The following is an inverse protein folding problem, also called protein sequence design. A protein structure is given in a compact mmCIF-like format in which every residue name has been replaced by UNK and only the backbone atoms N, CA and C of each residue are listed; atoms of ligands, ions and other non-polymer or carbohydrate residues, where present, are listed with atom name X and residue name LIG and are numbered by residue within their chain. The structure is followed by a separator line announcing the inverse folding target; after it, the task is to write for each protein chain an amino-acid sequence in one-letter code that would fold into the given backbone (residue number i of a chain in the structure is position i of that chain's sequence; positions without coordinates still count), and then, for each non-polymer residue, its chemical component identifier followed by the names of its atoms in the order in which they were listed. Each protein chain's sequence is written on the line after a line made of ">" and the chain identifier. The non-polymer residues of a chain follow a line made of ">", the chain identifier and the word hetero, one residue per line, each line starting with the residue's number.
data_IF_048752711004
#
_entry.id   IF_048752711004
#
_cell.length_a   1.000
_cell.length_b   1.000
_cell.length_c   1.000
_cell.angle_alpha   90.00
_cell.angle_beta   90.00
_cell.angle_gamma   90.00
#
_symmetry.space_group_name_H-M   'P 1'
#
loop_
_entity.id
_entity.type
_entity.pdbx_description
1 polymer ?
#
# COMPACT_ATOMS: atom_id res chain seq x y z
N UNK A 1 -10.63 29.34 -27.94
CA UNK A 1 -10.52 27.41 -28.46
C UNK A 1 -9.88 27.98 -30.29
N UNK A 2 -8.73 27.15 -30.13
CA UNK A 2 -7.83 27.49 -31.27
C UNK A 2 -7.33 25.90 -31.71
N UNK A 3 -7.19 25.40 -32.71
CA UNK A 3 -6.75 24.68 -33.35
C UNK A 3 -5.00 24.45 -32.81
N UNK A 4 -4.67 23.28 -32.26
CA UNK A 4 -3.68 22.97 -32.35
C UNK A 4 -3.11 22.42 -32.69
N UNK A 5 -3.28 21.43 -34.14
CA UNK A 5 -3.19 21.21 -35.75
C UNK A 5 -3.53 21.79 -36.51
N UNK A 6 -2.90 21.91 -37.41
CA UNK A 6 -3.45 22.37 -38.80
C UNK A 6 -2.58 21.54 -40.05
N UNK A 7 -3.48 21.39 -40.99
CA UNK A 7 -2.84 21.15 -42.56
C UNK A 7 -2.40 22.46 -43.04
N UNK A 8 -0.81 22.67 -43.04
CA UNK A 8 -0.29 23.64 -44.10
C UNK A 8 1.07 22.70 -44.63
N UNK A 9 0.41 22.79 -45.99
CA UNK A 9 1.52 21.75 -47.15
C UNK A 9 3.24 22.30 -46.50
N UNK A 10 3.07 23.39 -46.46
CA UNK A 10 4.52 24.44 -46.69
C UNK A 10 5.02 24.92 -45.41
N UNK A 11 4.18 24.21 -43.99
CA UNK A 11 4.95 24.09 -42.57
C UNK A 11 5.21 25.26 -42.28
N UNK A 12 4.65 26.78 -43.05
CA UNK A 12 4.78 28.20 -42.53
C UNK A 12 3.89 28.19 -41.67
N UNK A 13 2.87 27.84 -41.17
CA UNK A 13 2.00 27.95 -39.48
C UNK A 13 2.82 27.06 -38.48
N UNK A 14 3.44 27.45 -37.70
CA UNK A 14 3.96 26.92 -36.86
C UNK A 14 3.45 25.81 -36.14
N UNK A 15 1.49 25.82 -36.06
CA UNK A 15 1.18 25.01 -35.82
C UNK A 15 0.53 23.59 -36.57
N UNK A 16 1.35 23.15 -37.93
CA UNK A 16 1.37 22.22 -38.82
C UNK A 16 2.75 21.79 -38.68
N UNK A 17 3.81 22.34 -37.77
CA UNK A 17 4.77 21.70 -37.48
C UNK A 17 4.75 20.76 -36.30
N UNK A 18 4.89 19.08 -36.40
CA UNK A 18 5.08 18.21 -35.63
C UNK A 18 6.43 18.05 -34.62
N UNK A 19 6.50 18.52 -33.70
CA UNK A 19 8.36 18.22 -33.18
C UNK A 19 8.10 17.52 -32.03
N UNK A 20 8.77 17.59 -31.53
CA UNK A 20 9.07 16.28 -30.22
C UNK A 20 8.51 16.90 -29.28
N UNK A 21 8.88 18.24 -28.84
CA UNK A 21 8.01 19.25 -27.73
C UNK A 21 6.46 19.11 -27.76
N UNK A 22 6.27 19.06 -29.23
CA UNK A 22 4.49 19.04 -29.19
C UNK A 22 4.02 17.99 -28.97
N UNK A 23 4.40 16.90 -29.47
CA UNK A 23 4.22 15.02 -29.06
C UNK A 23 3.92 15.22 -27.64
N UNK A 24 5.47 15.41 -27.37
CA UNK A 24 5.65 15.10 -25.71
C UNK A 24 4.16 16.40 -24.86
N UNK A 25 3.77 17.22 -25.58
CA UNK A 25 2.78 18.02 -24.69
C UNK A 25 1.47 17.26 -25.21
N UNK A 26 1.39 16.05 -26.00
CA UNK A 26 0.02 15.60 -26.03
C UNK A 26 0.34 14.18 -25.82
N UNK A 27 1.18 13.61 -25.65
CA UNK A 27 1.37 12.23 -25.05
C UNK A 27 1.23 12.24 -23.32
N UNK A 28 1.03 11.59 -22.84
CA UNK A 28 1.69 10.92 -21.52
C UNK A 28 2.34 9.31 -21.53
N UNK A 29 2.14 8.72 -21.17
CA UNK A 29 2.57 7.30 -20.84
C UNK A 29 1.82 6.29 -21.55
N UNK A 30 2.80 5.36 -22.58
CA UNK A 30 1.73 4.54 -22.91
C UNK A 30 2.43 2.94 -23.19
N UNK A 31 1.59 2.31 -22.81
CA UNK A 31 2.26 1.29 -22.71
C UNK A 31 1.94 -0.12 -23.06
N UNK A 32 2.02 -1.15 -23.93
CA UNK A 32 1.80 -2.23 -24.13
C UNK A 32 1.24 -3.01 -22.69
N UNK A 33 2.36 -3.46 -21.85
CA UNK A 33 2.30 -4.04 -20.37
C UNK A 33 1.53 -2.82 -19.73
N UNK A 34 0.76 -2.78 -18.57
CA UNK A 34 0.42 -1.38 -17.96
C UNK A 34 1.82 -1.72 -16.74
N UNK A 35 2.16 -2.92 -16.63
CA UNK A 35 3.05 -3.44 -15.40
C UNK A 35 4.50 -3.24 -16.03
N UNK A 36 5.08 -2.53 -16.53
CA UNK A 36 6.49 -2.47 -17.44
C UNK A 36 7.13 -2.17 -16.53
N UNK A 37 7.14 -2.16 -15.37
CA UNK A 37 8.34 -2.60 -14.64
C UNK A 37 7.99 -3.80 -13.16
N UNK A 38 8.97 -4.42 -13.27
CA UNK A 38 8.24 -5.62 -12.75
C UNK A 38 9.78 -5.97 -11.68
N UNK A 39 9.51 -6.75 -10.69
CA UNK A 39 10.37 -7.76 -9.59
C UNK A 39 11.04 -8.61 -10.31
N UNK A 40 11.98 -8.80 -10.49
CA UNK A 40 12.84 -9.93 -11.50
C UNK A 40 13.57 -10.46 -10.15
N UNK A 41 14.70 -10.18 -9.64
CA UNK A 41 15.53 -10.82 -8.64
C UNK A 41 15.67 -10.10 -7.57
N UNK A 42 16.39 -10.66 -6.69
CA UNK A 42 16.67 -9.95 -5.07
C UNK A 42 17.51 -8.63 -5.08
N UNK A 43 16.68 -7.43 -4.85
CA UNK A 43 17.28 -6.52 -5.20
C UNK A 43 16.96 -5.61 -6.41
N UNK A 44 16.72 -6.33 -7.70
CA UNK A 44 16.57 -5.95 -8.63
C UNK A 44 14.85 -5.39 -9.09
N UNK A 45 14.64 -4.58 -10.67
CA UNK A 45 13.66 -4.64 -11.21
C UNK A 45 14.24 -4.88 -12.59
N UNK A 46 12.86 -5.22 -13.04
CA UNK A 46 13.23 -5.33 -14.89
C UNK A 46 11.94 -3.94 -15.31
N UNK A 47 12.58 -3.18 -16.24
CA UNK A 47 11.92 -2.40 -16.65
C UNK A 47 11.68 -2.99 -18.59
N UNK A 48 10.14 -3.20 -18.97
CA UNK A 48 10.14 -4.00 -20.08
C UNK A 48 9.94 -2.84 -21.33
N UNK A 49 10.84 -3.33 -22.57
CA UNK A 49 11.03 -3.08 -23.32
C UNK A 49 9.35 -2.30 -24.20
N UNK A 50 9.76 -0.95 -24.61
CA UNK A 50 8.75 -0.50 -25.62
C UNK A 50 7.74 0.34 -25.06
N UNK A 51 7.59 1.20 -23.89
CA UNK A 51 6.21 1.91 -23.59
C UNK A 51 7.63 3.06 -23.82
N UNK A 52 6.47 4.61 -23.94
CA UNK A 52 6.89 5.11 -24.51
C UNK A 52 6.35 6.32 -23.24
N UNK A 53 7.05 7.29 -23.08
CA UNK A 53 7.25 8.41 -22.08
C UNK A 53 7.57 9.42 -22.63
N UNK A 54 6.32 10.61 -22.52
CA UNK A 54 7.05 12.22 -22.58
C UNK A 54 7.78 12.90 -21.25
N UNK A 55 8.95 13.23 -21.14
CA UNK A 55 9.76 13.75 -19.88
C UNK A 55 10.13 15.63 -20.24
N UNK A 56 9.28 16.51 -20.05
CA UNK A 56 9.83 17.63 -20.51
C UNK A 56 9.25 17.92 -22.21
N UNK A 57 10.21 18.14 -22.75
CA UNK A 57 10.12 17.95 -23.99
C UNK A 57 10.45 17.07 -24.85
N UNK A 58 10.97 16.46 -24.22
CA UNK A 58 11.57 14.77 -24.98
C UNK A 58 10.73 13.74 -24.56
N UNK A 59 10.66 12.61 -25.93
CA UNK A 59 10.20 11.29 -25.18
C UNK A 59 11.00 10.18 -25.84
N UNK A 60 10.74 9.35 -24.83
CA UNK A 60 11.73 8.12 -24.62
C UNK A 60 10.81 7.04 -25.08
N UNK A 61 11.40 5.78 -25.21
CA UNK A 61 11.16 4.41 -25.53
C UNK A 61 12.05 3.25 -24.91
N UNK A 62 11.62 3.08 -23.38
CA UNK A 62 11.63 2.44 -23.02
C UNK A 62 12.47 1.05 -23.82
N UNK A 63 13.95 0.71 -23.36
CA UNK A 63 14.57 -0.73 -23.50
C UNK A 63 14.40 -1.98 -22.41
N UNK A 64 14.63 -3.41 -22.65
CA UNK A 64 14.37 -3.91 -21.53
C UNK A 64 15.61 -3.36 -20.42
N UNK A 65 15.46 -3.07 -19.06
CA UNK A 65 16.39 -2.84 -18.79
C UNK A 65 16.54 -3.08 -17.00
N UNK A 66 17.88 -3.62 -16.74
CA UNK A 66 17.57 -3.58 -14.98
C UNK A 66 18.01 -2.93 -14.28
N UNK A 67 17.43 -2.55 -13.20
CA UNK A 67 17.43 -1.51 -12.17
C UNK A 67 17.66 -1.83 -10.92
N UNK A 68 18.47 -1.31 -10.00
CA UNK A 68 18.94 -1.75 -8.80
C UNK A 68 19.71 -0.35 -7.68
N UNK A 69 20.07 -1.05 -7.06
CA UNK A 69 20.74 -0.55 -5.63
C UNK A 69 21.48 1.30 -6.51
N UNK A 70 22.24 0.58 -7.47
CA UNK A 70 23.00 1.12 -8.51
C UNK A 70 22.26 1.88 -8.94
N UNK A 71 21.15 2.44 -9.39
CA UNK A 71 20.47 3.62 -10.00
C UNK A 71 19.90 4.32 -8.92
N UNK A 72 20.12 4.48 -7.40
CA UNK A 72 19.72 4.84 -6.31
C UNK A 72 20.83 6.55 -6.43
N UNK A 73 19.55 7.62 -6.41
CA UNK A 73 20.42 9.27 -6.64
C UNK A 73 21.03 9.58 -5.14
N UNK A 74 21.00 8.92 -3.77
CA UNK A 74 21.48 9.20 -2.98
C UNK A 74 22.49 8.34 -2.04
N UNK A 75 21.83 7.45 -1.76
CA UNK A 75 22.12 5.97 -1.31
C UNK A 75 22.79 4.93 -2.04
N UNK A 76 23.36 4.01 -0.79
CA UNK A 76 24.63 3.12 -2.02
C UNK A 76 23.44 1.75 -1.74
N UNK A 77 22.67 1.83 -1.06
CA UNK A 77 21.61 0.32 -0.84
C UNK A 77 20.09 0.94 -0.74
N UNK A 78 19.29 -0.25 -0.52
CA UNK A 78 17.71 -0.13 -0.29
C UNK A 78 17.69 -0.11 1.27
N UNK A 79 16.98 1.01 2.16
CA UNK A 79 16.69 0.95 3.43
C UNK A 79 15.78 0.29 4.25
N UNK A 80 15.51 -0.68 5.15
CA UNK A 80 14.12 -1.06 5.42
C UNK A 80 13.06 -0.36 5.76
N UNK A 81 11.94 -0.75 5.40
CA UNK A 81 10.64 0.01 5.47
C UNK A 81 11.05 1.78 4.50
N UNK A 82 11.44 1.48 3.74
CA UNK A 82 11.04 2.67 2.54
C UNK A 82 10.56 2.17 0.94
N UNK A 83 9.88 3.34 0.65
CA UNK A 83 9.38 3.37 -0.30
C UNK A 83 10.52 4.14 -1.24
N UNK A 84 10.35 3.37 -2.64
CA UNK A 84 11.27 4.50 -3.14
C UNK A 84 10.30 4.32 -4.52
N UNK A 85 11.11 5.33 -5.37
CA UNK A 85 10.42 6.10 -6.52
C UNK A 85 11.29 5.88 -7.84
N UNK A 86 10.70 5.64 -8.64
CA UNK A 86 11.22 5.38 -10.13
C UNK A 86 11.25 6.75 -11.21
N UNK A 87 12.05 7.22 -11.12
CA UNK A 87 11.86 8.40 -12.60
C UNK A 87 12.97 7.65 -13.67
N UNK A 88 12.12 8.84 -14.91
CA UNK A 88 12.65 8.38 -15.71
C UNK A 88 13.36 10.53 -16.23
N UNK A 89 14.50 10.71 -16.60
CA UNK A 89 15.36 11.44 -16.39
C UNK A 89 15.50 12.18 -17.31
N UNK A 90 15.46 13.72 -18.08
CA UNK A 90 15.62 13.89 -19.31
C UNK A 90 16.91 14.69 -18.71
N UNK A 91 18.37 14.29 -19.16
CA UNK A 91 19.85 14.89 -19.03
C UNK A 91 19.89 15.79 -20.32
N UNK A 92 19.12 16.41 -21.15
CA UNK A 92 18.89 17.59 -22.11
C UNK A 92 19.93 17.32 -23.25
N UNK A 93 20.08 16.30 -23.37
CA UNK A 93 21.40 15.63 -24.20
C UNK A 93 20.68 14.99 -25.57
N UNK A 94 20.54 15.34 -27.02
CA UNK A 94 19.70 14.63 -28.07
C UNK A 94 20.63 13.16 -27.84
N UNK A 95 21.90 13.09 -27.84
CA UNK A 95 22.23 11.85 -28.02
C UNK A 95 22.48 11.01 -26.82
N UNK A 96 21.93 10.91 -25.76
CA UNK A 96 21.83 10.45 -24.91
C UNK A 96 20.15 9.51 -24.64
N UNK A 97 20.21 8.47 -24.21
CA UNK A 97 19.18 7.54 -23.73
C UNK A 97 18.60 7.58 -22.37
N UNK A 98 17.49 6.63 -22.39
CA UNK A 98 16.52 6.74 -21.12
C UNK A 98 17.91 6.68 -19.93
N UNK A 99 17.36 7.63 -18.81
CA UNK A 99 18.59 7.96 -17.57
C UNK A 99 17.50 7.74 -16.95
N UNK A 100 17.46 6.33 -15.88
CA UNK A 100 16.33 5.93 -14.77
C UNK A 100 17.30 5.95 -13.65
N UNK A 101 16.10 7.26 -13.01
CA UNK A 101 16.42 7.37 -11.03
C UNK A 101 16.25 6.37 -9.73
N UNK A 102 16.16 5.81 -8.80
CA UNK A 102 15.75 5.98 -7.55
C UNK A 102 16.00 6.24 -6.60
N UNK A 103 14.99 7.04 -6.68
CA UNK A 103 14.66 8.10 -5.40
C UNK A 103 13.94 7.62 -4.06
N UNK A 104 14.25 8.19 -2.69
CA UNK A 104 13.40 8.37 -1.68
C UNK A 104 12.37 9.63 -1.82
N UNK A 105 12.65 10.19 -2.51
CA UNK A 105 12.11 11.73 -2.55
C UNK A 105 10.84 11.20 -3.73
N UNK A 106 9.86 11.46 -3.18
CA UNK A 106 8.54 11.42 -3.60
C UNK A 106 8.41 12.72 -4.79
N UNK A 107 9.10 13.72 -4.47
CA UNK A 107 8.74 14.63 -5.69
C UNK A 107 9.55 14.56 -7.11
N UNK A 108 10.74 14.51 -7.04
CA UNK A 108 11.77 14.34 -8.29
C UNK A 108 12.68 13.86 -7.79
N UNK A 109 13.90 12.96 -8.29
CA UNK A 109 15.44 12.60 -8.02
C UNK A 109 16.21 13.84 -7.21
N UNK A 110 17.04 13.00 -6.53
CA UNK A 110 18.26 14.15 -5.48
C UNK A 110 19.43 15.00 -6.67
N UNK A 111 19.48 15.56 -6.23
CA UNK A 111 20.44 16.25 -7.34
C UNK A 111 20.24 17.49 -7.94
N UNK A 112 20.69 19.00 -7.96
CA UNK A 112 21.51 19.97 -8.75
C UNK A 112 20.45 20.19 -10.06
N UNK A 113 20.74 19.11 -11.03
CA UNK A 113 19.97 18.89 -12.57
C UNK A 113 18.62 18.56 -12.32
N UNK A 114 18.17 18.18 -11.45
CA UNK A 114 16.81 17.37 -11.65
C UNK A 114 15.81 18.06 -11.20
N UNK A 115 14.98 18.15 -11.86
CA UNK A 115 13.19 18.81 -10.76
C UNK A 115 12.05 18.60 -11.82
N UNK A 116 10.74 19.16 -11.67
CA UNK A 116 9.68 18.91 -12.34
C UNK A 116 9.45 18.74 -13.70
N UNK A 117 10.86 19.77 -14.29
CA UNK A 117 10.36 19.64 -15.84
C UNK A 117 10.89 18.85 -16.19
N UNK A 118 12.51 18.37 -15.91
CA UNK A 118 12.52 17.23 -16.41
C UNK A 118 12.51 15.83 -16.20
N UNK A 119 12.19 15.43 -15.46
CA UNK A 119 12.19 14.14 -15.02
C UNK A 119 10.30 13.80 -14.51
N UNK A 120 10.04 12.43 -14.61
CA UNK A 120 8.79 11.61 -14.98
C UNK A 120 8.97 10.42 -13.93
N UNK A 121 7.96 10.77 -12.87
CA UNK A 121 8.12 9.62 -11.89
C UNK A 121 7.25 8.68 -12.57
N UNK A 122 7.84 7.18 -13.11
CA UNK A 122 7.17 6.46 -13.88
C UNK A 122 6.68 5.26 -12.97
N UNK A 123 7.23 5.11 -11.76
CA UNK A 123 6.57 3.87 -10.59
C UNK A 123 7.26 3.88 -9.60
N UNK A 124 7.28 2.69 -9.07
CA UNK A 124 7.98 2.71 -7.65
C UNK A 124 7.57 1.54 -6.70
N UNK A 125 8.47 1.54 -5.57
CA UNK A 125 7.94 0.08 -5.05
C UNK A 125 8.51 0.20 -3.07
N UNK A 126 8.10 -0.81 -2.61
CA UNK A 126 8.66 -1.01 -1.40
C UNK A 126 9.67 -2.05 -0.88
N UNK A 127 10.41 -1.37 0.10
CA UNK A 127 11.68 -2.43 0.51
C UNK A 127 11.31 -2.54 1.67
N UNK A 128 11.18 -3.85 2.34
CA UNK A 128 11.13 -4.72 3.42
C UNK A 128 10.97 -6.05 3.64
N UNK A 129 10.43 -6.44 5.03
CA UNK A 129 10.26 -7.78 4.62
C UNK A 129 9.30 -8.81 3.87
N UNK A 130 9.47 -9.96 2.98
CA UNK A 130 9.00 -10.63 2.52
C UNK A 130 8.51 -12.65 2.23
N UNK A 131 7.64 -12.43 2.27
CA UNK A 131 7.11 -13.69 2.72
C UNK A 131 7.55 -14.86 1.62
N UNK A 132 8.60 -15.99 1.76
CA UNK A 132 9.06 -16.67 1.07
C UNK A 132 7.67 -17.91 0.60
N UNK A 133 7.05 -17.94 -0.44
CA UNK A 133 6.04 -18.46 -0.94
C UNK A 133 6.16 -19.64 -2.41
N UNK A 134 5.80 -20.69 -2.55
CA UNK A 134 5.55 -21.35 -3.75
C UNK A 134 5.12 -20.87 -4.69
N UNK A 135 5.14 -21.50 -5.97
CA UNK A 135 4.42 -20.78 -7.21
C UNK A 135 3.01 -20.66 -6.93
N UNK A 136 2.45 -21.01 -6.38
CA UNK A 136 0.83 -20.66 -5.88
C UNK A 136 0.78 -20.23 -4.90
N UNK A 137 2.14 -18.90 -4.55
CA UNK A 137 1.47 -18.25 -3.30
C UNK A 137 1.31 -18.63 -1.79
N UNK A 138 1.71 -19.95 -1.93
CA UNK A 138 1.62 -20.60 -0.28
C UNK A 138 2.57 -20.46 0.27
N UNK A 139 2.73 -19.95 1.95
CA UNK A 139 3.83 -20.10 2.49
C UNK A 139 4.56 -21.22 2.85
N UNK A 140 6.11 -21.29 2.30
CA UNK A 140 6.99 -22.18 2.81
C UNK A 140 7.87 -22.59 3.71
N UNK A 141 8.54 -23.09 4.00
CA UNK A 141 9.90 -23.49 4.93
C UNK A 141 10.94 -23.42 3.88
N UNK A 142 11.99 -23.53 4.68
CA UNK A 142 13.43 -23.02 4.29
C UNK A 142 13.38 -24.33 2.71
N UNK A 143 13.00 -25.92 2.89
CA UNK A 143 12.71 -26.63 1.97
C UNK A 143 11.43 -26.73 1.17
N UNK A 144 11.27 -25.71 1.10
CA UNK A 144 10.11 -25.50 -0.13
C UNK A 144 8.59 -26.26 0.23
N UNK A 145 8.45 -26.90 1.60
CA UNK A 145 7.36 -27.05 1.85
C UNK A 145 6.12 -26.45 2.31
N UNK A 146 4.91 -26.37 2.22
CA UNK A 146 3.99 -25.78 2.12
C UNK A 146 3.80 -25.88 3.63
N UNK A 147 3.63 -24.87 4.73
CA UNK A 147 3.64 -24.60 6.27
C UNK A 147 4.31 -25.87 6.88
N UNK A 148 5.41 -25.70 5.74
CA UNK A 148 6.69 -27.14 6.69
C UNK A 148 7.33 -26.40 8.22
N UNK A 149 7.91 -27.13 9.35
CA UNK A 149 8.46 -26.83 10.40
C UNK A 149 9.05 -25.73 10.16
N UNK A 150 8.91 -24.37 10.86
CA UNK A 150 9.34 -23.35 10.39
C UNK A 150 9.59 -22.04 9.58
N UNK A 151 8.38 -22.80 8.80
CA UNK A 151 7.73 -21.57 7.57
C UNK A 151 7.62 -20.40 8.05
N UNK A 152 7.22 -19.86 9.21
CA UNK A 152 6.35 -18.27 10.19
C UNK A 152 7.89 -17.98 10.10
N UNK A 153 8.82 -18.05 9.85
CA UNK A 153 10.39 -17.62 10.37
C UNK A 153 11.46 -17.73 8.89
N UNK A 154 10.72 -17.99 7.66
CA UNK A 154 11.15 -18.24 6.50
C UNK A 154 10.08 -16.45 6.11
N UNK A 155 11.07 -15.41 6.16
CA UNK A 155 11.43 -14.61 5.66
C UNK A 155 12.35 -13.81 4.86
N UNK A 156 12.81 -13.16 4.06
CA UNK A 156 13.77 -12.34 4.01
C UNK A 156 13.39 -11.06 3.28
N UNK A 157 14.51 -10.16 3.31
CA UNK A 157 14.51 -8.71 2.96
C UNK A 157 15.03 -8.22 1.94
N UNK A 158 13.62 -7.15 1.22
CA UNK A 158 14.04 -7.51 -0.53
C UNK A 158 12.98 -6.00 -0.98
N UNK A 159 12.60 -6.01 -1.68
CA UNK A 159 12.05 -4.82 -2.89
C UNK A 159 11.00 -6.05 -2.37
N UNK A 160 9.54 -5.50 -2.03
CA UNK A 160 7.99 -6.11 -2.16
C UNK A 160 7.79 -6.67 -2.92
N UNK A 161 7.60 -7.77 -4.01
CA UNK A 161 7.30 -7.97 -5.21
C UNK A 161 5.50 -7.38 -5.76
N UNK A 162 4.98 -7.40 -4.52
CA UNK A 162 3.58 -6.95 -4.86
C UNK A 162 3.20 -5.54 -4.55
N UNK A 163 4.96 -4.98 -4.33
CA UNK A 163 4.14 -3.50 -3.83
C UNK A 163 4.81 -2.65 -5.22
N UNK A 164 5.36 -3.09 -6.18
CA UNK A 164 5.74 -2.52 -7.29
C UNK A 164 4.73 -2.06 -8.49
N UNK A 165 4.69 -0.75 -8.64
CA UNK A 165 3.86 0.02 -8.80
C UNK A 165 4.22 0.72 -10.31
N UNK A 166 3.26 1.30 -11.14
CA UNK A 166 3.68 1.89 -12.57
C UNK A 166 2.85 3.13 -12.46
N UNK A 167 3.10 3.98 -13.09
CA UNK A 167 2.03 5.34 -13.75
C UNK A 167 0.64 4.28 -13.87
N UNK A 168 0.43 3.34 -14.36
CA UNK A 168 0.14 2.90 -15.20
C UNK A 168 -0.82 1.55 -14.48
N UNK A 169 0.21 1.12 -13.75
CA UNK A 169 -0.45 -0.28 -12.83
C UNK A 169 -0.11 -0.06 -11.19
N UNK A 170 -1.11 0.82 -10.76
CA UNK A 170 -0.88 1.74 -9.59
C UNK A 170 -2.44 1.65 -8.43
N UNK A 171 -2.32 1.82 -6.89
CA UNK A 171 -3.72 2.01 -6.72
C UNK A 171 -4.28 3.32 -6.87
N UNK A 172 -5.58 4.18 -7.03
CA UNK A 172 -6.01 5.17 -7.32
C UNK A 172 -5.37 6.51 -6.48
N UNK A 173 -4.73 6.10 -5.37
CA UNK A 173 -4.60 7.04 -4.29
C UNK A 173 -3.12 6.78 -4.57
N UNK A 174 -2.60 7.42 -3.32
CA UNK A 174 -0.99 7.63 -3.22
C UNK A 174 -0.53 6.14 -3.04
N UNK A 175 0.02 5.61 -3.81
CA UNK A 175 0.98 4.63 -3.43
C UNK A 175 1.90 3.73 -2.91
N UNK A 176 2.30 4.81 -1.80
CA UNK A 176 3.41 4.21 -0.84
C UNK A 176 2.68 3.95 0.36
N UNK A 177 3.80 2.75 0.64
CA UNK A 177 3.27 2.03 1.59
C UNK A 177 2.03 0.70 1.19
N UNK A 178 1.77 0.48 -0.09
CA UNK A 178 0.88 -0.15 -0.47
C UNK A 178 1.19 -1.34 -1.28
N UNK A 179 0.45 -2.17 -1.02
CA UNK A 179 0.74 -3.78 -1.95
C UNK A 179 -0.23 -4.40 -2.65
N UNK A 180 0.04 -4.94 -3.91
CA UNK A 180 -1.31 -5.08 -4.50
C UNK A 180 -1.64 -6.94 -3.72
N UNK A 181 -3.01 -6.99 -3.91
CA UNK A 181 -3.57 -8.02 -3.76
C UNK A 181 -4.01 -9.48 -4.65
N UNK A 182 -3.93 -8.51 -5.65
CA UNK A 182 -4.62 -9.27 -6.75
C UNK A 182 -5.85 -8.33 -7.65
N UNK A 183 -6.88 -8.71 -8.67
CA UNK A 183 -8.04 -8.63 -8.97
C UNK A 183 -8.34 -6.72 -8.97
N UNK A 184 -7.03 -5.76 -9.27
CA UNK A 184 -7.44 -4.36 -9.27
C UNK A 184 -7.55 -3.99 -7.85
N UNK A 185 -6.99 -4.68 -6.30
CA UNK A 185 -7.08 -4.26 -4.92
C UNK A 185 -5.57 -4.04 -4.14
N UNK A 186 -5.45 -2.93 -3.84
CA UNK A 186 -4.18 -2.62 -3.27
C UNK A 186 -4.41 -2.33 -1.48
N UNK A 187 -3.86 -2.98 -0.93
CA UNK A 187 -3.69 -2.73 0.73
C UNK A 187 -3.01 -2.37 1.26
N UNK A 188 -2.89 -1.15 2.13
CA UNK A 188 -1.75 -0.87 3.16
C UNK A 188 -0.46 -1.57 3.71
N UNK A 189 0.66 -1.61 3.59
CA UNK A 189 1.82 -2.64 4.26
C UNK A 189 0.91 -2.60 5.50
N UNK A 190 1.10 -1.70 6.10
CA UNK A 190 1.77 -1.45 7.45
C UNK A 190 -0.05 -0.98 8.58
N UNK A 191 -0.39 -1.11 9.33
CA UNK A 191 -1.31 -0.93 9.91
C UNK A 191 -1.11 0.85 9.84
N UNK A 192 -2.70 1.56 9.88
CA UNK A 192 -2.52 2.92 9.43
C UNK A 192 -2.59 3.86 10.65
N UNK A 193 -1.29 4.71 10.37
CA UNK A 193 -0.86 6.02 11.55
C UNK A 193 -1.81 7.28 11.21
N UNK A 194 -2.10 8.10 12.37
CA UNK A 194 -2.43 9.40 11.38
C UNK A 194 -1.21 10.41 10.64
N UNK A 195 -1.45 10.91 9.64
CA UNK A 195 -0.72 11.47 8.85
C UNK A 195 -0.30 13.30 9.57
N UNK A 196 -0.80 13.61 10.32
CA UNK A 196 -0.97 15.09 11.08
C UNK A 196 -1.66 16.02 10.23
N UNK A 197 -2.88 15.50 9.01
CA UNK A 197 -3.46 16.07 8.22
C UNK A 197 -4.87 15.86 8.33
N UNK A 198 -5.16 15.23 9.15
CA UNK A 198 -6.86 14.47 9.36
C UNK A 198 -6.95 13.56 8.32
N UNK A 199 -5.80 12.76 7.75
CA UNK A 199 -6.01 11.77 6.87
C UNK A 199 -5.25 10.38 7.97
N UNK A 200 -4.71 9.00 6.75
CA UNK A 200 -4.08 7.97 7.11
C UNK A 200 -2.86 7.79 5.99
N UNK A 201 -2.04 7.41 6.90
CA UNK A 201 -0.87 6.76 6.07
C UNK A 201 -0.33 5.39 6.68
N UNK A 202 -0.05 4.68 5.38
CA UNK A 202 1.03 3.53 5.87
C UNK A 202 2.25 3.57 5.72
N UNK A 203 2.91 3.43 7.35
CA UNK A 203 4.34 4.22 7.28
C UNK A 203 4.93 3.00 8.50
N UNK A 204 6.07 2.28 8.06
CA UNK A 204 7.45 1.62 8.60
C UNK A 204 7.39 2.54 10.18
N UNK A 205 7.79 1.61 11.20
CA UNK A 205 7.92 2.17 12.41
C UNK A 205 6.93 3.55 12.76
N UNK A 206 6.16 3.70 12.26
CA UNK A 206 4.71 4.61 12.75
C UNK A 206 3.81 3.80 13.87
N UNK A 207 3.62 4.32 15.21
CA UNK A 207 2.52 4.03 16.21
C UNK A 207 0.87 4.14 15.01
N UNK A 208 0.60 2.86 15.67
CA UNK A 208 -0.72 3.27 14.72
C UNK A 208 -2.08 3.79 15.55
N UNK A 209 -2.49 4.33 14.86
CA UNK A 209 -3.97 4.88 15.15
C UNK A 209 -4.36 4.50 15.65
N UNK A 210 -5.61 4.97 17.12
CA UNK A 210 -6.20 3.81 17.74
C UNK A 210 -7.14 4.96 18.25
N UNK A 211 -8.32 4.16 19.02
CA UNK A 211 -9.14 5.20 20.04
C UNK A 211 -8.11 5.86 20.95
N UNK A 212 -7.56 5.36 21.19
CA UNK A 212 -6.54 6.61 22.19
C UNK A 212 -6.56 8.16 21.23
N UNK A 213 -6.32 8.20 20.09
CA UNK A 213 -6.45 9.26 19.01
C UNK A 213 -7.68 9.63 19.03
N UNK A 214 -9.14 9.05 19.49
CA UNK A 214 -10.35 9.08 19.57
C UNK A 214 -11.07 8.08 17.85
N UNK A 215 -9.53 7.85 17.48
CA UNK A 215 -10.59 6.81 16.42
C UNK A 215 -11.96 5.75 16.79
N UNK A 216 -12.43 6.20 16.25
CA UNK A 216 -13.91 4.49 15.95
C UNK A 216 -13.99 4.26 14.88
N UNK A 217 -15.18 2.96 14.56
CA UNK A 217 -15.30 2.96 13.11
C UNK A 217 -15.64 4.48 11.85
N UNK A 218 -16.47 5.13 12.42
CA UNK A 218 -17.05 6.26 11.32
C UNK A 218 -16.12 7.27 11.41
N UNK A 219 -15.00 8.04 12.37
CA UNK A 219 -13.67 8.41 12.51
C UNK A 219 -12.59 7.63 11.33
N UNK A 220 -12.16 6.38 10.87
CA UNK A 220 -11.84 5.70 10.29
C UNK A 220 -12.08 5.77 8.86
N UNK A 221 -13.07 5.40 8.66
CA UNK A 221 -13.57 5.91 7.25
C UNK A 221 -13.72 7.26 6.91
N UNK A 222 -14.00 8.17 7.57
CA UNK A 222 -13.96 9.57 7.10
C UNK A 222 -12.53 10.13 6.68
N UNK A 223 -11.80 9.07 7.89
CA UNK A 223 -9.77 9.90 7.26
C UNK A 223 -9.28 9.08 6.33
N UNK A 224 -10.12 7.62 6.03
CA UNK A 224 -9.48 6.95 5.18
C UNK A 224 -9.99 7.36 3.98
N UNK A 225 -11.08 7.80 3.71
CA UNK A 225 -12.06 8.84 2.32
C UNK A 225 -11.24 9.64 2.20
N UNK A 226 -10.67 10.89 3.13
CA UNK A 226 -9.78 11.92 2.56
C UNK A 226 -8.48 11.55 1.68
N UNK A 227 -7.58 10.40 2.00
CA UNK A 227 -6.89 9.98 1.41
C UNK A 227 -6.89 9.18 0.44
N UNK A 228 -8.32 8.96 -0.48
CA UNK A 228 -9.05 8.31 -1.21
C UNK A 228 -8.68 6.45 -0.95
N UNK A 229 -8.47 6.51 0.23
CA UNK A 229 -8.58 4.66 0.91
C UNK A 229 -10.67 4.42 1.49
N UNK A 230 -10.21 3.32 1.50
CA UNK A 230 -11.16 2.86 2.32
C UNK A 230 -11.07 1.61 3.26
N UNK A 231 -11.87 1.19 4.16
CA UNK A 231 -11.93 -0.25 5.02
C UNK A 231 -12.08 -1.13 4.03
N UNK A 232 -11.26 -2.70 4.21
CA UNK A 232 -11.36 -3.44 3.79
C UNK A 232 -12.92 -3.92 3.89
N UNK A 233 -13.52 -4.81 3.00
CA UNK A 233 -14.40 -5.45 3.98
C UNK A 233 -14.22 -6.98 4.24
N UNK A 234 -14.75 -7.55 4.82
CA UNK A 234 -14.15 -8.82 5.24
C UNK A 234 -13.48 -9.90 4.60
N UNK A 235 -13.70 -10.16 2.86
CA UNK A 235 -13.03 -11.18 2.13
C UNK A 235 -11.85 -10.37 1.41
N UNK A 236 -12.05 -9.46 1.50
CA UNK A 236 -10.46 -8.39 1.71
C UNK A 236 -9.40 -8.04 2.25
N UNK A 237 -10.13 -7.95 3.70
CA UNK A 237 -8.93 -7.94 5.07
C UNK A 237 -8.64 -9.87 5.26
N UNK A 238 -9.32 -10.69 4.62
CA UNK A 238 -8.93 -12.38 4.74
C UNK A 238 -7.92 -12.99 3.51
N UNK A 239 -7.82 -11.90 2.62
CA UNK A 239 -7.06 -11.35 0.92
C UNK A 239 -5.59 -11.10 1.69
N UNK A 240 -5.88 -10.15 2.49
CA UNK A 240 -4.36 -9.51 2.87
C UNK A 240 -3.87 -10.41 4.09
N UNK A 241 -5.19 -11.39 4.91
CA UNK A 241 -3.92 -11.55 6.44
C UNK A 241 -3.71 -12.99 5.74
N UNK A 242 -3.75 -13.96 4.56
CA UNK A 242 -3.62 -15.07 4.21
C UNK A 242 -2.30 -15.17 4.85
N UNK A 243 -2.08 -16.42 4.78
CA UNK A 243 -0.67 -17.13 5.43
C UNK A 243 0.33 -15.90 6.93
N UNK A 244 -0.55 -15.15 6.89
CA UNK A 244 0.10 -14.46 8.55
C UNK A 244 0.34 -15.60 9.60
N UNK A 245 1.10 -16.00 10.06
CA UNK A 245 1.28 -16.82 11.36
C UNK A 245 0.20 -16.45 12.73
N UNK A 246 -0.39 -17.73 13.26
CA UNK A 246 -0.87 -17.39 14.14
C UNK A 246 -0.22 -16.65 15.28
N UNK A 247 -0.60 -15.64 16.20
CA UNK A 247 -0.24 -15.80 17.46
C UNK A 247 0.44 -16.10 18.50
N UNK A 248 1.03 -16.25 19.70
CA UNK A 248 1.03 -16.92 21.03
C UNK A 248 1.24 -16.21 21.91
N UNK A 249 0.82 -17.15 22.50
CA UNK A 249 0.47 -17.02 24.44
C UNK A 249 1.73 -15.98 24.95
N UNK A 250 3.36 -16.71 24.70
CA UNK A 250 3.96 -16.23 25.64
C UNK A 250 5.32 -15.67 24.99
N UNK A 251 5.01 -15.30 23.80
CA UNK A 251 5.89 -14.35 22.72
C UNK A 251 5.70 -13.85 21.63
N UNK A 252 6.03 -12.78 21.20
CA UNK A 252 6.17 -12.06 20.24
C UNK A 252 7.18 -12.11 19.03
N UNK A 253 7.12 -13.71 18.86
CA UNK A 253 8.20 -13.99 17.60
C UNK A 253 7.23 -14.32 15.94
N UNK A 254 5.95 -14.07 15.93
CA UNK A 254 5.40 -13.95 15.05
C UNK A 254 4.22 -12.89 14.58
N UNK A 255 4.81 -12.21 16.04
CA UNK A 255 3.53 -10.82 15.56
C UNK A 255 3.35 -10.26 17.38
N UNK A 256 3.05 -9.32 17.60
CA UNK A 256 2.80 -8.04 18.73
C UNK A 256 1.24 -9.43 19.24
N UNK A 257 1.32 -10.22 19.91
CA UNK A 257 0.54 -10.97 20.38
C UNK A 257 1.10 -12.08 22.29
N UNK A 258 1.77 -11.74 22.85
CA UNK A 258 2.15 -12.30 23.81
C UNK A 258 0.80 -11.54 24.91
N UNK A 259 0.34 -12.22 25.63
CA UNK A 259 -0.80 -11.95 26.26
C UNK A 259 -0.26 -11.23 27.52
N UNK A 260 1.19 -11.14 27.77
CA UNK A 260 2.05 -10.15 28.81
C UNK A 260 1.80 -8.65 28.54
N UNK A 261 2.03 -8.40 26.94
CA UNK A 261 1.66 -7.15 26.22
C UNK A 261 0.38 -6.27 26.69
N UNK A 262 1.04 -5.03 27.18
CA UNK A 262 -0.32 -4.31 27.50
C UNK A 262 -0.08 -2.64 26.60
N UNK A 263 -0.09 -2.87 25.66
CA UNK A 263 0.06 -1.43 24.86
C UNK A 263 0.29 -1.70 23.37
N UNK A 264 -0.24 -1.37 22.71
CA UNK A 264 0.09 -1.05 20.86
C UNK A 264 1.44 -0.53 21.01
N UNK A 265 2.27 -1.10 19.48
CA UNK A 265 3.94 -0.32 19.20
C UNK A 265 3.89 -0.14 17.82
N UNK A 266 4.95 0.37 17.39
CA UNK A 266 5.20 0.89 16.24
C UNK A 266 5.47 -1.02 16.07
N UNK A 267 4.80 -0.24 14.08
CA UNK A 267 4.02 -1.26 13.11
C UNK A 267 5.90 -1.80 12.08
N UNK A 268 5.72 -3.28 11.54
CA UNK A 268 6.42 -3.47 11.01
C UNK A 268 7.51 -3.90 11.55
N UNK A 269 8.07 -4.52 12.53
CA UNK A 269 9.06 -4.53 13.65
C UNK A 269 9.50 -6.14 13.74
N UNK A 270 8.43 -7.13 13.80
CA UNK A 270 8.93 -8.48 13.58
C UNK A 270 8.58 -9.02 12.29
N UNK A 271 10.02 -9.57 12.09
CA UNK A 271 10.30 -9.78 10.31
C UNK A 271 9.11 -11.38 9.86
N UNK A 272 8.53 -12.24 11.32
CA UNK A 272 7.93 -12.96 10.68
C UNK A 272 6.26 -12.35 10.99
N UNK A 273 5.42 -11.52 11.49
CA UNK A 273 4.76 -10.54 11.56
C UNK A 273 4.27 -10.20 10.03
N UNK A 274 4.27 -11.06 8.75
CA UNK A 274 4.02 -10.82 7.68
C UNK A 274 3.04 -11.82 6.99
N UNK A 275 1.70 -11.95 6.34
CA UNK A 275 1.32 -12.55 5.32
C UNK A 275 1.77 -12.71 4.14
N UNK A 276 1.18 -14.00 3.35
CA UNK A 276 1.79 -14.15 1.47
C UNK A 276 1.64 -13.07 0.95
N UNK A 277 0.66 -11.90 1.61
CA UNK A 277 0.90 -10.35 0.29
C UNK A 277 1.86 -9.89 0.89
N UNK A 278 2.77 -9.54 1.65
CA UNK A 278 3.46 -9.08 1.97
C UNK A 278 2.92 -7.86 2.88
N UNK A 279 1.83 -8.28 3.29
CA UNK A 279 1.08 -7.24 4.33
C UNK A 279 1.17 -7.55 6.36
N UNK A 280 2.08 -6.75 7.16
CA UNK A 280 2.87 -6.48 7.89
C UNK A 280 1.78 -6.38 9.17
N UNK A 281 2.08 -6.79 10.32
CA UNK A 281 1.33 -6.87 12.04
C UNK A 281 -0.36 -7.19 11.64
N UNK A 282 -0.58 -7.66 10.48
CA UNK A 282 -2.24 -7.70 10.48
C UNK A 282 -3.12 -8.94 11.88
N UNK A 283 -1.80 -9.89 12.03
CA UNK A 283 -2.20 -11.04 13.31
C UNK A 283 -1.60 -9.99 14.45
N UNK A 284 -1.99 -9.56 15.51
CA UNK A 284 -1.94 -9.25 16.72
C UNK A 284 -1.34 -7.35 16.77
N UNK A 285 -0.42 -6.77 17.29
CA UNK A 285 -0.82 -5.57 17.86
C UNK A 285 -2.20 -5.05 17.80
N UNK A 286 -3.07 -4.19 16.96
CA UNK A 286 -4.39 -3.71 17.09
C UNK A 286 -5.45 -4.80 16.84
N UNK A 287 -6.65 -4.86 16.81
CA UNK A 287 -8.11 -5.20 15.60
C UNK A 287 -7.64 -4.30 14.65
N UNK A 288 -8.18 -4.68 13.62
CA UNK A 288 -8.34 -3.83 12.71
C UNK A 288 -9.87 -3.71 12.33
N UNK A 289 -10.40 -2.08 12.26
CA UNK A 289 -11.56 -1.86 11.62
C UNK A 289 -12.05 -2.34 10.32
N UNK A 290 -13.06 -2.98 9.92
CA UNK A 290 -13.49 -4.01 8.78
C UNK A 290 -14.86 -3.43 8.59
N UNK A 291 -15.07 -3.15 7.29
CA UNK A 291 -16.27 -2.17 6.47
C UNK A 291 -17.50 -3.27 6.39
N UNK A 292 -17.87 -4.07 7.52
CA UNK A 292 -18.70 -4.76 7.74
C UNK A 292 -19.65 -5.14 8.95
N UNK A 293 -20.97 -4.75 8.85
CA UNK A 293 -21.77 -4.25 10.25
C UNK A 293 -22.89 -5.79 10.43
N UNK A 294 -22.90 -6.47 11.37
CA UNK A 294 -24.13 -7.38 11.59
C UNK A 294 -24.37 -6.58 13.48
N UNK A 295 -25.66 -7.36 13.18
CA UNK A 295 -26.72 -6.71 14.78
C UNK A 295 -26.35 -8.01 15.44
N UNK A 296 -26.30 -8.08 17.25
CA UNK A 296 -26.40 -8.72 18.33
C UNK A 296 -27.52 -9.29 18.13
N UNK A 297 -27.23 -11.12 17.96
CA UNK A 297 -28.49 -11.95 17.74
C UNK A 297 -29.19 -11.96 19.05
N UNK A 298 -28.97 -11.33 20.42
CA UNK A 298 -29.09 -11.46 21.65
C UNK A 298 -30.48 -10.65 21.98
N UNK A 299 -30.40 -9.33 21.14
CA UNK A 299 -31.51 -8.12 21.54
C UNK A 299 -32.98 -8.41 20.91
N UNK A 300 -33.69 -7.92 21.42
CA UNK A 300 -35.30 -8.73 20.92
C UNK A 300 -36.30 -6.96 20.76
N UNK A 301 -35.23 -5.86 21.82
CA UNK A 301 -36.53 -4.94 21.79
C UNK A 301 -35.52 -3.47 21.49
N UNK A 302 -36.91 -3.19 19.68
CA UNK A 302 -36.54 -2.05 19.40
C UNK A 302 -36.67 -0.61 19.69
N UNK A 303 -35.45 0.01 19.54
CA UNK A 303 -36.13 2.02 20.13
C UNK A 303 -34.95 2.75 19.60
N UNK A 304 -35.19 4.38 19.39
CA UNK A 304 -34.53 5.38 19.37
C UNK A 304 -32.85 5.30 19.91
N UNK A 305 -31.84 4.95 19.57
CA UNK A 305 -30.42 5.32 20.71
C UNK A 305 -29.85 6.51 19.47
N UNK A 306 -29.57 7.64 20.72
CA UNK A 306 -28.78 8.34 20.64
C UNK A 306 -27.10 8.53 21.08
N UNK A 307 -26.67 7.22 20.01
CA UNK A 307 -25.24 6.99 20.30
C UNK A 307 -23.67 7.69 19.75
N UNK A 308 -24.19 8.74 18.64
CA UNK A 308 -23.33 9.79 18.36
C UNK A 308 -24.31 10.72 18.54
N UNK A 309 -24.54 12.03 19.42
CA UNK A 309 -25.21 13.08 19.64
C UNK A 309 -24.57 14.22 18.20
N UNK A 310 -25.23 14.29 17.58
CA UNK A 310 -25.50 15.64 16.11
C UNK A 310 -25.52 14.59 15.10
N UNK A 311 -25.00 13.55 14.90
CA UNK A 311 -25.02 12.63 13.45
C UNK A 311 -26.42 11.94 13.48
N UNK A 312 -27.52 11.93 14.35
CA UNK A 312 -28.75 11.10 14.28
C UNK A 312 -29.00 10.03 14.86
N UNK A 313 -29.87 9.59 14.89
CA UNK A 313 -30.09 8.41 16.03
C UNK A 313 -30.39 7.09 14.94
N UNK A 314 -30.05 6.12 15.90
CA UNK A 314 -30.14 4.50 15.14
C UNK A 314 -31.57 3.67 15.89
N UNK A 315 -32.23 2.91 14.99
CA UNK A 315 -33.29 2.41 15.41
C UNK A 315 -32.77 0.99 15.81
N UNK A 316 -32.71 0.41 16.55
CA UNK A 316 -31.96 -1.14 16.97
C UNK A 316 -32.29 -1.41 17.85
N UNK A 317 -32.21 -2.81 18.60
CA UNK A 317 -32.35 -3.46 19.68
C UNK A 317 -31.89 -3.49 21.03
N UNK A 318 -31.09 -2.63 20.83
CA UNK A 318 -30.02 -2.50 22.22
C UNK A 318 -29.15 -1.16 21.75
N UNK A 319 -28.86 -0.52 23.21
CA UNK A 319 -27.95 0.24 22.76
C UNK A 319 -26.69 0.14 22.30
N UNK A 320 -26.27 -1.25 22.05
CA UNK A 320 -24.62 -1.88 21.39
C UNK A 320 -24.91 -3.00 20.74
N UNK A 321 -26.31 -2.88 20.46
CA UNK A 321 -26.55 -4.14 19.18
C UNK A 321 -25.58 -4.05 17.59
N UNK A 322 -25.47 -2.87 17.26
CA UNK A 322 -24.92 -2.57 16.29
C UNK A 322 -23.23 -3.23 16.23
N UNK A 323 -22.84 -4.41 15.94
CA UNK A 323 -21.35 -4.27 15.51
C UNK A 323 -20.77 -4.11 14.20
N UNK A 324 -19.95 -3.51 14.72
CA UNK A 324 -18.73 -3.09 13.44
C UNK A 324 -17.83 -4.61 13.49
N UNK A 325 -17.33 -5.27 12.45
CA UNK A 325 -16.34 -6.60 12.47
C UNK A 325 -14.96 -6.18 12.92
N UNK A 326 -14.04 -6.44 13.41
CA UNK A 326 -12.40 -6.33 13.77
C UNK A 326 -12.19 -7.58 13.55
N UNK A 327 -10.38 -7.17 12.60
CA UNK A 327 -9.96 -8.68 12.30
C UNK A 327 -8.29 -8.52 12.92
N UNK A 328 -7.90 -9.39 13.36
CA UNK A 328 -6.07 -9.97 13.28
C UNK A 328 -6.06 -10.30 14.60
N UNK A 329 -6.81 -9.93 15.87
CA UNK A 329 -6.48 -9.87 17.20
C UNK A 329 -5.12 -8.90 17.54
N UNK A 330 -5.68 -8.58 18.93
CA UNK A 330 -4.85 -7.40 19.81
C UNK A 330 -3.71 -7.70 20.38
N UNK A 331 -2.56 -6.99 20.82
CA UNK A 331 -1.03 -7.57 21.40
C UNK A 331 -1.00 -8.22 22.66
N UNK A 332 -2.73 -8.40 23.87
CA UNK A 332 -3.11 -9.15 24.44
C UNK A 332 -4.03 -10.71 23.76
N UNK A 333 -3.98 -10.81 22.95
CA UNK A 333 -5.09 -11.80 22.59
C UNK A 333 -4.51 -13.10 22.49
N UNK A 334 -2.84 -12.79 21.95
CA UNK A 334 -2.36 -14.43 22.26
C UNK A 334 -2.76 -15.33 21.11
N UNK A 335 -2.88 -16.69 21.55
CA UNK A 335 -3.55 -17.55 19.93
C UNK A 335 -4.59 -17.21 19.37
N UNK A 336 -5.32 -16.51 20.39
CA UNK A 336 -6.18 -16.05 19.15
C UNK A 336 -6.37 -14.96 17.78
N UNK A 337 -5.00 -14.35 17.67
CA UNK A 337 -4.64 -13.25 16.81
C UNK A 337 -4.37 -14.56 15.81
N UNK A 338 -4.82 -14.26 14.77
CA UNK A 338 -4.38 -14.84 13.29
C UNK A 338 -5.18 -14.18 11.76
N UNK A 339 -4.54 -15.17 10.65
CA UNK A 339 -5.57 -14.35 9.57
C UNK A 339 -7.05 -14.80 9.18
N UNK A 340 -7.56 -15.41 10.23
CA UNK A 340 -9.14 -15.08 10.43
C UNK A 340 -9.60 -15.27 11.26
N UNK A 341 -9.06 -14.52 12.69
CA UNK A 341 -9.36 -13.73 13.79
C UNK A 341 -10.27 -12.97 13.74
N UNK A 342 -11.73 -13.10 13.93
CA UNK A 342 -12.57 -12.07 13.97
C UNK A 342 -13.53 -11.58 15.05
N UNK A 343 -13.51 -10.47 15.60
CA UNK A 343 -14.52 -10.35 16.60
C UNK A 343 -15.61 -9.76 15.68
N UNK A 344 -17.10 -9.92 16.66
CA UNK A 344 -18.12 -9.36 16.08
C UNK A 344 -18.75 -9.10 17.72
N UNK A 345 -18.42 -7.96 18.29
CA UNK A 345 -18.76 -7.37 19.74
C UNK A 345 -18.73 -6.61 19.54
N UNK A 346 -17.77 -5.18 18.96
CA UNK A 346 -17.16 -4.01 18.73
C UNK A 346 -18.60 -3.31 18.29
N UNK A 347 -18.88 -2.14 19.02
CA UNK A 347 -20.19 -0.79 17.81
C UNK A 347 -19.44 -0.01 17.54
N UNK A 348 -19.68 0.40 16.08
CA UNK A 348 -19.24 1.47 15.55
C UNK A 348 -18.46 2.38 16.18
N UNK A 349 -19.15 2.63 17.19
CA UNK A 349 -19.50 4.60 17.97
C UNK A 349 -17.95 3.74 19.16
N UNK A 350 -17.42 2.52 19.43
CA UNK A 350 -16.47 2.46 20.25
C UNK A 350 -14.98 3.06 20.08
N UNK A 351 -14.41 3.73 21.11
CA UNK A 351 -13.44 4.23 21.00
C UNK A 351 -12.34 3.14 22.17
N UNK A 352 -11.27 3.05 21.62
CA UNK A 352 -10.08 1.83 22.79
C UNK A 352 -8.95 1.65 22.07
N UNK A 353 -8.07 1.69 22.62
CA UNK A 353 -6.70 1.22 21.88
C UNK A 353 -6.65 0.62 21.46
N UNK A 354 -7.47 -0.47 21.37
CA UNK A 354 -6.74 -1.75 20.82
C UNK A 354 -7.45 -2.06 19.56
N UNK A 355 -8.16 -1.03 18.94
CA UNK A 355 -8.38 -1.39 18.00
C UNK A 355 -7.62 0.09 17.38
N UNK A 356 -7.27 -0.34 15.80
CA UNK A 356 -6.91 0.27 14.92
C UNK A 356 -7.45 0.26 13.43
N UNK A 357 -6.89 0.60 12.60
CA UNK A 357 -7.09 0.60 11.11
C UNK A 357 -6.37 -0.06 9.83
N UNK A 358 -6.47 -0.12 8.80
CA UNK A 358 -5.62 -0.72 7.82
C UNK A 358 -6.87 -0.36 6.37
N UNK A 359 -6.53 0.41 5.51
CA UNK A 359 -6.73 0.94 4.00
C UNK A 359 -6.43 -0.24 3.40
N UNK A 360 -8.01 0.26 2.20
CA UNK A 360 -7.44 -0.48 0.93
C UNK A 360 -8.01 0.87 -0.24
N UNK A 361 -7.34 0.22 -1.31
CA UNK A 361 -7.59 0.91 -2.57
C UNK A 361 -7.84 0.64 -3.90
N UNK A 362 -8.61 0.39 -4.40
CA UNK A 362 -9.00 0.18 -6.19
C UNK A 362 -7.53 0.74 -7.17
N UNK A 363 -7.74 -0.09 -7.98
CA UNK A 363 -6.21 0.15 -9.06
C UNK A 363 -7.10 0.94 -9.81
N UNK A 364 -6.43 1.88 -9.93
CA UNK A 364 -6.11 2.79 -11.41
C UNK A 364 -6.75 2.14 -12.52
#
# INVERSE_FOLDING_TARGET
>A
MGRLFVYDENMTDERAKITVAKMAAVSDIVASEKAFIQYSAAGQLTVLAGAVIAVGDAIFQTEETTLSAANLDGASSFAHGKDYYIYLCNNGKDSSNEVYLISENSTFPDGVEWDDTNTRKIGGFHYGFVRNVDEYGREVNTSGSVRGSGWESNVHEDIAPNSVWTALHRPKCDPSGMAYLGNGLWADIYLASDDGANGLQSVYNATPITGTEGLNWYIANEKAARVGKRLPDLAEWLIAAEGSPQGLDGSNTNGWTATTNTARTAVGKIKNAISVKNIMDIAGNVWEWINELCLDPTAASWNWYNVMSGYGQIYMPSQTALHALVGGGHWGSGVHCGSRAVGCSDYPWYVTASIGVRCVCDSL
#
